data_IF_198900398260
#
_entry.id   IF_198900398260
#
_cell.length_a   1.000
_cell.length_b   1.000
_cell.length_c   1.000
_cell.angle_alpha   90.00
_cell.angle_beta   90.00
_cell.angle_gamma   90.00
#
_symmetry.space_group_name_H-M   'P 1'
#
loop_
_entity.id
_entity.type
_entity.pdbx_description
1 polymer ?
#
# COMPACT_ATOMS: atom_id res chain seq x y z
N UNK A 1 -12.29 -4.77 -22.09
CA UNK A 1 -13.15 -5.12 -20.73
C UNK A 1 -12.71 -4.70 -18.88
N UNK A 2 -12.90 -3.97 -18.55
CA UNK A 2 -13.19 -3.25 -17.12
C UNK A 2 -13.55 -4.55 -16.24
N UNK A 3 -13.08 -5.82 -16.27
CA UNK A 3 -13.98 -6.39 -15.50
C UNK A 3 -12.69 -8.04 -15.31
N UNK A 4 -13.19 -8.18 -14.15
CA UNK A 4 -12.37 -9.38 -13.41
C UNK A 4 -13.22 -10.44 -13.89
N UNK A 5 -12.13 -11.47 -13.90
CA UNK A 5 -12.74 -12.93 -14.58
C UNK A 5 -13.43 -13.71 -13.19
N UNK A 6 -14.97 -13.77 -13.25
CA UNK A 6 -15.24 -14.19 -11.87
C UNK A 6 -14.85 -15.96 -11.51
N UNK A 7 -14.45 -16.95 -12.39
CA UNK A 7 -13.75 -18.01 -12.55
C UNK A 7 -13.17 -17.91 -11.78
N UNK A 8 -11.74 -16.63 -11.75
CA UNK A 8 -10.29 -16.88 -11.29
C UNK A 8 -10.21 -15.97 -9.98
N UNK A 9 -10.30 -16.94 -8.98
CA UNK A 9 -10.39 -16.13 -7.42
C UNK A 9 -8.72 -15.04 -7.25
N UNK A 10 -7.61 -15.91 -7.70
CA UNK A 10 -6.65 -14.91 -7.70
C UNK A 10 -6.25 -13.44 -8.04
N UNK A 11 -7.21 -12.81 -8.86
CA UNK A 11 -7.16 -11.66 -9.01
C UNK A 11 -7.74 -10.81 -7.81
N UNK A 12 -8.67 -11.11 -7.64
CA UNK A 12 -9.28 -10.64 -5.96
C UNK A 12 -8.66 -10.48 -4.95
N UNK A 13 -8.10 -12.02 -4.48
CA UNK A 13 -6.89 -11.50 -3.57
C UNK A 13 -5.64 -10.57 -3.53
N UNK A 14 -5.18 -10.95 -5.23
CA UNK A 14 -4.28 -9.77 -5.65
C UNK A 14 -4.54 -8.11 -5.10
N UNK A 15 -5.86 -8.14 -5.47
CA UNK A 15 -6.84 -6.66 -5.44
C UNK A 15 -6.56 -6.12 -3.60
N UNK A 16 -7.10 -7.54 -2.66
CA UNK A 16 -7.21 -7.63 -1.31
C UNK A 16 -5.82 -7.17 -0.83
N UNK A 17 -4.72 -7.90 -1.31
CA UNK A 17 -3.60 -7.40 -0.90
C UNK A 17 -2.79 -5.84 -1.08
N UNK A 18 -3.13 -5.67 -2.56
CA UNK A 18 -3.32 -4.25 -2.87
C UNK A 18 -3.48 -3.45 -1.85
N UNK A 19 -4.77 -3.27 -1.29
CA UNK A 19 -5.79 -2.54 0.02
C UNK A 19 -5.41 -2.50 0.75
N UNK A 20 -4.58 -3.74 1.38
CA UNK A 20 -3.97 -4.48 2.77
C UNK A 20 -2.85 -3.14 2.66
N UNK A 21 -1.57 -2.80 1.75
CA UNK A 21 -0.63 -2.14 1.82
C UNK A 21 -0.86 -1.08 1.46
N UNK A 22 -2.19 -0.29 1.43
CA UNK A 22 -2.68 0.98 1.45
C UNK A 22 -2.87 1.08 3.05
N UNK A 23 -3.34 0.61 3.73
CA UNK A 23 -4.17 0.32 5.16
C UNK A 23 -2.87 0.05 5.93
N UNK A 24 -1.99 -0.12 5.60
CA UNK A 24 -0.36 -0.59 6.12
C UNK A 24 0.18 1.23 6.39
N UNK A 25 0.13 1.52 4.77
CA UNK A 25 0.65 3.04 5.20
C UNK A 25 -0.02 3.98 5.91
N UNK A 26 -1.47 3.79 5.94
CA UNK A 26 -2.14 4.89 6.47
C UNK A 26 -1.86 4.51 8.30
N UNK A 27 -1.11 3.42 8.71
CA UNK A 27 -1.12 2.97 10.01
C UNK A 27 0.30 3.36 10.21
N UNK A 28 1.40 3.23 9.01
CA UNK A 28 2.55 3.31 9.21
C UNK A 28 3.08 5.03 9.91
N UNK A 29 1.99 6.32 8.49
CA UNK A 29 2.04 7.14 9.43
C UNK A 29 1.63 7.82 11.36
N UNK A 30 1.25 7.07 11.27
CA UNK A 30 0.74 7.22 13.14
C UNK A 30 1.57 6.64 13.92
N UNK A 31 3.10 5.83 13.53
CA UNK A 31 3.75 5.40 14.31
C UNK A 31 4.63 6.50 14.64
N UNK A 32 5.28 7.09 15.89
CA UNK A 32 6.12 7.86 16.66
C UNK A 32 7.53 7.10 16.22
N UNK A 33 8.22 7.80 16.06
CA UNK A 33 9.86 7.16 15.99
C UNK A 33 10.38 8.98 16.23
N UNK A 34 11.55 8.66 17.42
CA UNK A 34 12.39 9.88 17.59
C UNK A 34 11.20 10.89 18.15
N UNK A 35 9.97 10.84 18.86
CA UNK A 35 9.27 11.86 19.22
C UNK A 35 8.50 12.27 17.46
N UNK A 36 8.58 12.23 16.86
CA UNK A 36 8.14 12.29 15.72
C UNK A 36 7.30 11.24 14.69
N UNK A 37 6.21 12.27 14.33
CA UNK A 37 5.03 11.95 13.59
C UNK A 37 3.90 12.17 12.53
N UNK A 38 3.50 11.88 11.03
CA UNK A 38 2.92 12.59 10.69
C UNK A 38 1.61 12.52 10.91
N UNK A 39 0.52 13.88 10.32
CA UNK A 39 -0.51 13.76 10.17
C UNK A 39 -1.41 12.18 9.57
N UNK A 40 -2.67 12.17 10.03
CA UNK A 40 -3.16 11.29 9.54
C UNK A 40 -3.74 12.03 7.73
N UNK A 41 -3.63 11.00 7.41
CA UNK A 41 -4.27 11.34 5.98
C UNK A 41 -4.65 10.05 5.07
N UNK A 42 -5.67 10.46 4.23
CA UNK A 42 -6.16 9.17 3.12
C UNK A 42 -5.19 8.65 2.18
N UNK A 43 -4.69 7.54 2.04
CA UNK A 43 -3.80 7.52 0.68
C UNK A 43 -4.38 7.87 -0.67
N UNK A 44 -3.30 8.63 -1.49
CA UNK A 44 -3.71 9.26 -2.06
C UNK A 44 -3.81 10.71 -2.29
N UNK A 45 -3.97 10.92 -0.91
CA UNK A 45 -4.93 12.91 -0.61
C UNK A 45 -4.50 13.71 -1.24
N UNK A 46 -3.13 13.55 -0.94
CA UNK A 46 -2.06 15.09 -2.13
C UNK A 46 -2.08 14.69 -3.52
N UNK A 47 -2.92 13.60 -4.86
CA UNK A 47 -3.15 13.64 -5.69
C UNK A 47 -4.46 13.21 -6.23
N UNK A 48 -5.38 13.25 -5.29
CA UNK A 48 -6.65 13.14 -5.94
C UNK A 48 -7.73 13.97 -5.17
N UNK A 49 -9.38 14.31 -5.58
CA UNK A 49 -9.89 14.97 -4.53
C UNK A 49 -10.57 13.97 -3.24
N UNK A 50 -11.15 14.26 -2.35
CA UNK A 50 -11.53 13.49 -1.28
C UNK A 50 -12.83 12.47 -1.87
N UNK A 51 -13.59 12.85 -3.02
CA UNK A 51 -14.73 11.79 -3.69
C UNK A 51 -13.93 11.46 -5.07
N UNK A 52 -12.74 10.61 -5.44
CA UNK A 52 -12.27 10.50 -6.93
C UNK A 52 -13.12 9.82 -7.61
N UNK A 53 -13.26 9.98 -8.77
CA UNK A 53 -13.86 9.44 -9.98
C UNK A 53 -13.02 8.22 -10.42
N UNK A 54 -13.77 6.98 -11.10
CA UNK A 54 -12.89 6.17 -11.44
C UNK A 54 -11.57 6.68 -11.58
N UNK A 55 -11.90 7.63 -13.18
CA UNK A 55 -10.89 8.33 -13.88
C UNK A 55 -10.06 8.59 -13.14
N UNK A 56 -10.44 9.59 -12.18
CA UNK A 56 -8.81 9.92 -11.29
C UNK A 56 -8.02 9.12 -10.87
N UNK A 57 -8.77 7.89 -10.18
CA UNK A 57 -7.84 6.91 -9.27
C UNK A 57 -6.94 6.34 -10.59
N UNK A 58 -7.56 5.94 -11.76
CA UNK A 58 -7.13 5.17 -13.03
C UNK A 58 -6.10 6.04 -13.38
N UNK A 59 -5.98 7.22 -13.37
CA UNK A 59 -4.96 8.08 -14.10
C UNK A 59 -3.92 8.37 -13.12
N UNK A 60 -4.04 8.30 -11.48
CA UNK A 60 -2.88 8.38 -10.75
C UNK A 60 -2.16 6.86 -10.72
N UNK A 61 -2.92 5.72 -10.34
CA UNK A 61 -2.68 4.69 -9.90
C UNK A 61 -1.97 3.69 -11.28
N UNK A 62 -2.66 3.68 -12.44
CA UNK A 62 -2.58 2.82 -13.43
C UNK A 62 -1.75 3.47 -14.69
N UNK A 63 -2.00 4.56 -14.67
CA UNK A 63 -1.26 5.52 -16.05
C UNK A 63 -0.32 5.88 -15.39
N UNK A 64 0.20 6.74 -14.54
CA UNK A 64 0.97 7.43 -14.04
C UNK A 64 2.30 6.69 -12.72
N UNK A 65 1.04 6.07 -12.81
CA UNK A 65 2.22 4.57 -11.73
C UNK A 65 2.39 5.17 -10.61
N UNK A 66 1.67 6.07 -9.85
CA UNK A 66 1.90 6.65 -8.49
C UNK A 66 1.26 5.57 -7.41
N UNK A 67 2.52 5.99 -6.48
CA UNK A 67 2.43 5.02 -4.88
C UNK A 67 1.86 6.64 -4.02
N UNK A 68 1.01 6.11 -2.80
CA UNK A 68 0.95 7.26 -1.75
C UNK A 68 2.79 7.93 -1.22
N UNK A 69 2.64 8.91 -0.55
CA UNK A 69 4.14 9.47 -0.61
C UNK A 69 4.28 8.83 0.57
N UNK A 70 5.80 8.55 0.60
CA UNK A 70 6.52 7.80 2.00
C UNK A 70 8.05 8.62 2.20
N UNK A 71 7.54 9.24 3.63
CA UNK A 71 8.43 10.14 4.53
C UNK A 71 9.54 9.50 4.45
N UNK A 72 11.00 9.97 4.43
CA UNK A 72 12.40 9.45 4.32
C UNK A 72 12.35 8.94 5.70
N UNK A 73 12.00 9.58 6.73
CA UNK A 73 12.27 9.51 8.11
C UNK A 73 12.10 7.70 8.25
N UNK A 74 11.39 6.99 8.00
CA UNK A 74 10.97 5.75 7.57
C UNK A 74 12.05 4.90 7.62
N UNK A 75 13.23 5.21 6.55
CA UNK A 75 14.02 4.88 6.72
C UNK A 75 15.24 4.86 7.91
N UNK A 76 15.03 5.55 8.58
CA UNK A 76 15.67 5.83 10.33
C UNK A 76 15.20 4.45 11.19
N UNK A 77 14.31 3.85 11.35
CA UNK A 77 13.88 3.16 12.28
C UNK A 77 13.70 1.62 11.24
N UNK A 78 14.14 0.71 12.07
CA UNK A 78 14.27 -1.05 11.33
C UNK A 78 13.06 -1.30 11.09
N UNK A 79 11.85 -1.04 11.93
CA UNK A 79 10.70 -1.51 12.22
C UNK A 79 9.88 -0.60 10.50
N UNK A 80 10.03 0.38 10.72
CA UNK A 80 9.45 1.23 9.61
C UNK A 80 10.07 1.12 8.07
N UNK A 81 11.34 0.63 8.31
CA UNK A 81 11.97 0.35 7.21
C UNK A 81 12.09 -0.66 6.20
N UNK A 82 11.38 -2.01 7.16
CA UNK A 82 10.52 -3.41 6.88
C UNK A 82 9.01 -3.36 6.03
N UNK A 83 8.25 -2.26 6.87
CA UNK A 83 7.44 -2.14 6.80
C UNK A 83 7.04 -1.17 5.45
N UNK A 84 7.88 -0.02 5.33
CA UNK A 84 7.70 0.16 3.90
C UNK A 84 8.36 -1.32 3.09
N UNK A 85 8.96 -1.55 2.98
CA UNK A 85 9.87 -2.61 1.57
C UNK A 85 8.48 -3.58 1.61
N UNK A 86 7.41 -3.97 2.64
CA UNK A 86 6.39 -5.15 2.70
C UNK A 86 5.62 -4.35 1.57
N UNK A 87 4.99 -2.99 2.55
CA UNK A 87 3.95 -2.52 1.56
C UNK A 87 4.36 -2.27 -0.01
N UNK A 88 5.35 -2.09 -0.25
CA UNK A 88 6.20 -1.17 -1.95
C UNK A 88 5.73 -2.98 -2.62
N UNK A 89 6.14 -3.92 -1.84
CA UNK A 89 5.69 -5.18 -3.06
C UNK A 89 4.36 -5.42 -2.80
N UNK A 90 3.78 -5.30 -1.96
CA UNK A 90 2.03 -4.91 -1.94
C UNK A 90 1.22 -4.17 -3.18
N UNK A 91 2.12 -3.09 -3.66
CA UNK A 91 1.37 -2.23 -4.51
C UNK A 91 1.82 -2.69 -5.62
N UNK A 92 2.97 -3.64 -5.94
CA UNK A 92 3.56 -4.13 -7.03
C UNK A 92 2.09 -3.95 -8.62
N UNK A 93 2.72 -3.16 -9.48
CA UNK A 93 1.77 -3.15 -10.53
C UNK A 93 1.21 -4.31 -11.40
N UNK A 94 2.18 -5.35 -11.41
CA UNK A 94 1.61 -6.83 -11.88
C UNK A 94 0.81 -7.43 -10.93
N UNK A 95 -0.36 -7.73 -10.54
CA UNK A 95 -0.92 -8.21 -9.34
C UNK A 95 0.02 -9.72 -8.97
N UNK A 96 0.50 -10.72 -10.28
CA UNK A 96 1.30 -11.51 -10.18
C UNK A 96 2.35 -11.48 -8.86
N UNK A 97 2.75 -10.54 -8.99
CA UNK A 97 4.86 -9.84 -7.92
C UNK A 97 3.96 -9.26 -7.01
N UNK A 98 2.63 -9.51 -6.61
CA UNK A 98 2.30 -8.99 -5.20
C UNK A 98 2.50 -10.09 -4.14
N UNK A 99 2.99 -10.00 -2.63
CA UNK A 99 3.01 -10.87 -1.63
C UNK A 99 1.31 -11.62 -1.80
N UNK A 100 1.45 -12.73 -0.87
CA UNK A 100 0.55 -13.43 -0.42
C UNK A 100 0.69 -13.19 0.86
N UNK A 101 -1.44 -13.08 1.45
CA UNK A 101 -1.32 -12.93 2.79
C UNK A 101 -0.36 -13.40 4.13
N UNK A 102 -0.28 -15.28 3.58
CA UNK A 102 0.56 -15.66 4.47
C UNK A 102 2.21 -15.37 4.44
N UNK A 103 2.94 -15.26 3.23
CA UNK A 103 4.35 -14.00 3.12
C UNK A 103 4.15 -12.63 4.15
N UNK A 104 2.84 -11.94 3.67
CA UNK A 104 2.89 -11.24 5.16
C UNK A 104 2.53 -11.05 6.39
N UNK A 105 1.82 -11.94 6.59
CA UNK A 105 2.04 -12.69 8.56
C UNK A 105 3.13 -13.02 8.82
N UNK A 106 3.89 -13.69 7.61
CA UNK A 106 5.49 -14.61 8.25
C UNK A 106 6.06 -13.71 8.38
N UNK A 107 6.33 -12.45 7.61
CA UNK A 107 7.50 -11.42 7.71
C UNK A 107 6.65 -10.45 8.78
N UNK A 108 6.04 -9.80 9.16
CA UNK A 108 5.42 -9.35 10.60
C UNK A 108 5.88 -9.88 11.48
N UNK A 109 5.08 -11.67 11.65
CA UNK A 109 5.75 -12.31 12.91
C UNK A 109 6.75 -12.32 12.70
N UNK A 110 8.03 -11.86 12.35
CA UNK A 110 9.25 -11.87 12.35
C UNK A 110 9.86 -10.56 12.93
N UNK A 111 9.33 -9.88 12.83
CA UNK A 111 9.55 -8.61 13.65
C UNK A 111 9.14 -8.11 14.81
N UNK A 112 8.63 -8.95 15.63
CA UNK A 112 8.32 -9.37 17.01
C UNK A 112 9.30 -9.85 17.86
#
# INVERSE_FOLDING_TARGET
>A
DETLNKNHFQPYIMADIYSFGLIIWEMARRCITGGIVEEYQLPYYDMVPNDPSFEDMREVVCVKHLRPVVSNRWNSDECLRAILKLMCECWAHNPASRLTALRIKKTLGKMV
#
